data_IF_989175646802
#
_entry.id   IF_989175646802
#
_cell.length_a   1.000
_cell.length_b   1.000
_cell.length_c   1.000
_cell.angle_alpha   90.00
_cell.angle_beta   90.00
_cell.angle_gamma   90.00
#
_symmetry.space_group_name_H-M   'P 1'
#
loop_
_entity.id
_entity.type
_entity.pdbx_description
1 polymer ?
#
# COMPACT_ATOMS: atom_id res chain seq x y z
N UNK A 1 -2.31 28.95 4.68
CA UNK A 1 -1.79 28.49 5.65
C UNK A 1 -0.53 27.86 5.03
N UNK A 2 0.11 27.10 5.92
CA UNK A 2 1.29 26.72 5.37
C UNK A 2 0.81 24.94 5.07
N UNK A 3 1.36 24.76 3.71
CA UNK A 3 0.70 23.11 3.23
C UNK A 3 1.34 21.92 4.39
N UNK A 4 0.30 20.99 4.91
CA UNK A 4 0.48 20.23 6.10
C UNK A 4 -0.64 19.46 5.77
N UNK A 5 -0.08 18.15 6.73
CA UNK A 5 -1.34 17.24 6.64
C UNK A 5 -2.32 17.43 7.28
N UNK A 6 -3.35 17.10 7.32
CA UNK A 6 -4.72 16.96 8.19
C UNK A 6 -5.47 16.01 8.14
N UNK A 7 -6.41 15.55 8.97
CA UNK A 7 -7.25 14.61 9.03
C UNK A 7 -8.64 15.14 8.40
N UNK A 8 -8.65 14.39 7.68
CA UNK A 8 -10.67 14.38 6.77
C UNK A 8 -11.56 13.45 7.48
N UNK A 9 -12.57 13.55 7.44
CA UNK A 9 -13.58 13.25 8.33
C UNK A 9 -13.79 11.57 7.46
N UNK A 10 -14.34 10.65 7.89
CA UNK A 10 -14.81 9.63 7.45
C UNK A 10 -16.36 9.35 7.28
N UNK A 11 -17.14 9.12 6.37
CA UNK A 11 -18.36 8.82 6.20
C UNK A 11 -19.20 8.64 7.59
N UNK A 12 -20.34 9.18 8.16
CA UNK A 12 -21.24 8.74 9.26
C UNK A 12 -21.63 7.39 9.28
N UNK A 13 -21.73 6.80 8.05
CA UNK A 13 -22.12 5.27 8.14
C UNK A 13 -21.28 4.63 8.29
N UNK A 14 -20.13 4.46 8.33
CA UNK A 14 -19.31 3.43 8.44
C UNK A 14 -18.95 3.01 9.47
N UNK A 15 -18.86 1.64 10.12
CA UNK A 15 -19.61 1.40 11.33
C UNK A 15 -18.09 1.21 12.48
N UNK A 16 -18.21 1.46 13.77
CA UNK A 16 -16.96 1.63 14.50
C UNK A 16 -16.14 -0.01 14.19
N UNK A 17 -14.73 0.24 14.69
CA UNK A 17 -14.11 -1.12 14.21
C UNK A 17 -13.64 -0.74 12.35
N UNK A 18 -13.58 0.24 12.11
CA UNK A 18 -13.12 0.20 10.29
C UNK A 18 -11.33 0.59 10.02
N UNK A 19 -11.22 -0.07 9.30
CA UNK A 19 -9.57 -0.14 8.95
C UNK A 19 -9.50 0.52 7.12
N UNK A 20 -8.74 1.09 6.92
CA UNK A 20 -8.65 1.34 5.79
C UNK A 20 -7.26 1.16 5.16
N UNK A 21 -7.06 0.06 3.88
CA UNK A 21 -5.81 -0.83 3.66
C UNK A 21 -4.89 0.15 2.32
N UNK A 22 -5.65 0.63 1.54
CA UNK A 22 -5.19 1.10 0.29
C UNK A 22 -6.57 2.39 -0.50
N UNK A 23 -5.54 3.60 -0.71
CA UNK A 23 -6.62 4.28 -1.95
C UNK A 23 -5.83 4.53 -3.11
N UNK A 24 -6.46 4.82 -3.98
CA UNK A 24 -6.10 5.37 -5.33
C UNK A 24 -6.76 6.91 -5.48
N UNK A 25 -6.11 7.47 -6.29
CA UNK A 25 -6.28 8.79 -6.49
C UNK A 25 -6.49 8.84 -7.89
N UNK A 26 -7.37 9.35 -8.65
CA UNK A 26 -7.56 9.77 -10.33
C UNK A 26 -7.93 10.89 -10.84
N UNK A 27 -8.08 11.83 -9.68
CA UNK A 27 -7.96 13.30 -9.69
C UNK A 27 -8.21 14.18 -8.62
N UNK A 28 -8.69 15.26 -8.38
CA UNK A 28 -8.74 16.18 -7.33
C UNK A 28 -10.71 15.92 -6.91
N UNK A 29 -10.86 15.38 -7.65
CA UNK A 29 -12.36 15.35 -7.59
C UNK A 29 -12.89 13.79 -7.43
N UNK A 30 -11.54 13.03 -7.50
CA UNK A 30 -11.84 11.01 -7.61
C UNK A 30 -11.00 10.33 -7.38
N UNK A 31 -11.45 9.78 -6.39
CA UNK A 31 -10.66 9.26 -5.45
C UNK A 31 -11.20 8.09 -4.92
N UNK A 32 -10.61 6.59 -4.40
CA UNK A 32 -11.18 5.80 -3.59
C UNK A 32 -10.59 4.80 -2.67
N UNK A 33 -10.96 4.40 -1.47
CA UNK A 33 -10.66 4.33 -0.08
C UNK A 33 -11.03 2.62 0.03
N UNK A 34 -10.02 1.55 0.44
CA UNK A 34 -11.21 0.39 0.49
C UNK A 34 -10.63 -0.43 2.04
N UNK A 35 -11.39 -0.81 2.65
CA UNK A 35 -10.86 -1.99 3.67
C UNK A 35 -11.73 -2.41 4.39
N UNK A 36 -12.19 -2.24 5.50
CA UNK A 36 -13.66 -3.13 6.04
C UNK A 36 -14.05 -2.10 7.39
N UNK A 37 -15.30 -2.44 7.61
CA UNK A 37 -15.91 -2.10 8.85
C UNK A 37 -16.47 -3.11 9.76
N UNK A 38 -16.73 -3.04 10.79
CA UNK A 38 -17.36 -3.38 12.33
C UNK A 38 -16.50 -4.56 11.79
N UNK A 39 -15.29 -4.79 11.89
CA UNK A 39 -14.47 -5.62 12.49
C UNK A 39 -14.26 -6.08 13.97
N UNK A 40 -14.60 -7.19 14.28
CA UNK A 40 -15.00 -7.90 15.73
C UNK A 40 -14.10 -8.75 15.92
N UNK A 41 -14.26 -9.55 17.13
CA UNK A 41 -12.87 -10.16 17.86
C UNK A 41 -13.05 -11.44 16.68
N UNK A 42 -14.11 -11.70 16.36
CA UNK A 42 -14.33 -13.28 15.78
C UNK A 42 -15.05 -12.82 14.50
N UNK A 43 -15.06 -11.63 13.98
CA UNK A 43 -15.65 -11.30 12.77
C UNK A 43 -14.83 -10.38 11.93
N UNK A 44 -15.16 -11.25 10.91
CA UNK A 44 -13.73 -10.20 10.09
C UNK A 44 -14.49 -8.94 9.32
N UNK A 45 -15.12 -8.80 9.87
CA UNK A 45 -16.15 -7.02 9.13
C UNK A 45 -16.78 -7.60 8.08
N UNK A 46 -17.11 -6.79 7.37
CA UNK A 46 -17.55 -6.05 5.71
C UNK A 46 -17.07 -5.17 5.28
N UNK A 47 -16.71 -5.88 4.14
CA UNK A 47 -15.97 -4.97 2.38
C UNK A 47 -16.45 -3.56 2.88
N UNK A 48 -15.33 -2.80 2.82
CA UNK A 48 -15.74 -0.77 3.12
C UNK A 48 -15.28 -0.27 1.40
N UNK A 49 -15.86 0.96 1.11
CA UNK A 49 -15.51 1.27 -0.01
C UNK A 49 -15.71 2.46 -0.13
N UNK A 50 -14.86 3.59 0.26
CA UNK A 50 -15.40 5.23 0.35
C UNK A 50 -14.74 5.65 -1.12
N UNK A 51 -15.74 6.95 -1.80
CA UNK A 51 -15.42 7.54 -2.38
C UNK A 51 -15.36 8.98 -2.95
N UNK A 52 -14.11 9.95 -2.97
CA UNK A 52 -14.14 11.18 -2.65
C UNK A 52 -14.65 11.66 -3.90
N UNK A 53 -15.68 12.79 -3.66
CA UNK A 53 -16.18 14.08 -4.66
C UNK A 53 -16.01 14.82 -5.35
N UNK A 54 -14.82 15.53 -4.52
CA UNK A 54 -13.88 16.72 -4.31
C UNK A 54 -13.99 17.33 -2.94
N UNK A 55 -15.41 16.92 -2.41
CA UNK A 55 -15.75 18.01 -0.84
C UNK A 55 -15.79 16.79 0.06
N UNK A 56 -16.04 15.66 0.24
CA UNK A 56 -16.42 14.67 1.18
C UNK A 56 -16.08 13.41 0.63
N UNK A 57 -15.82 12.48 1.33
CA UNK A 57 -15.86 10.64 1.12
C UNK A 57 -17.41 10.54 1.51
N UNK A 58 -17.56 9.43 0.48
CA UNK A 58 -19.15 9.05 0.55
C UNK A 58 -18.62 7.79 1.42
N UNK A 59 -19.91 6.65 1.45
CA UNK A 59 -19.56 5.24 1.67
C UNK A 59 -20.57 4.88 0.58
N UNK A 60 -19.70 3.87 -0.50
CA UNK A 60 -20.47 3.45 -1.73
C UNK A 60 -21.19 1.92 -1.48
N UNK A 61 -22.12 2.33 -1.76
CA UNK A 61 -23.09 1.21 -1.75
C UNK A 61 -22.63 -0.62 -2.66
N UNK A 62 -22.47 -0.98 -1.65
CA UNK A 62 -21.93 -2.71 -2.90
C UNK A 62 -23.10 -3.73 -2.65
N UNK A 63 -23.78 -3.32 -4.04
CA UNK A 63 -25.16 -4.19 -3.99
C UNK A 63 -24.66 -5.85 -5.12
N UNK A 64 -25.55 -6.71 -4.22
CA UNK A 64 -24.85 -8.13 -4.21
C UNK A 64 -23.71 -8.61 -3.55
N UNK A 65 -23.33 -7.77 -2.89
CA UNK A 65 -21.97 -8.14 -1.93
C UNK A 65 -22.69 -8.43 -0.87
N UNK A 66 -22.61 -9.49 -0.08
CA UNK A 66 -23.44 -9.53 0.89
C UNK A 66 -22.08 -10.44 1.82
N UNK A 67 -21.48 -10.89 1.79
CA UNK A 67 -20.37 -11.46 2.14
C UNK A 67 -19.45 -10.86 3.16
N UNK A 68 -19.06 -11.48 3.97
CA UNK A 68 -18.19 -10.52 5.47
C UNK A 68 -16.45 -10.93 5.23
N UNK A 69 -15.97 -10.06 5.33
CA UNK A 69 -14.52 -10.01 4.60
C UNK A 69 -13.84 -8.64 4.71
N UNK A 70 -12.60 -8.71 4.06
CA UNK A 70 -11.99 -6.96 3.88
C UNK A 70 -11.76 -6.95 2.58
N UNK A 71 -11.83 -5.53 2.29
CA UNK A 71 -10.90 -4.94 0.66
C UNK A 71 -9.76 -5.01 1.45
N UNK A 72 -8.50 -5.60 0.36
CA UNK A 72 -7.03 -5.59 0.59
C UNK A 72 -6.33 -4.33 0.17
N UNK A 73 -6.49 -4.13 -1.58
CA UNK A 73 -6.38 -3.13 -1.99
C UNK A 73 -7.17 -3.17 -3.42
N UNK A 74 -6.56 -1.88 -3.92
CA UNK A 74 -7.57 -1.01 -5.23
C UNK A 74 -7.00 -0.63 -5.87
N UNK A 75 -7.26 -0.08 -6.73
CA UNK A 75 -6.15 0.10 -8.38
C UNK A 75 -7.74 0.61 -9.37
N UNK A 76 -6.96 2.25 -10.18
CA UNK A 76 -7.74 2.22 -11.42
C UNK A 76 -6.67 2.69 -12.61
N UNK A 77 -7.02 2.11 -13.74
CA UNK A 77 -6.66 2.64 -15.20
C UNK A 77 -7.63 3.90 -15.14
N UNK A 78 -8.83 3.81 -15.28
CA UNK A 78 -9.47 4.87 -15.47
C UNK A 78 -10.41 5.46 -14.51
N UNK A 79 -11.50 6.82 -14.24
CA UNK A 79 -12.63 6.93 -13.35
C UNK A 79 -13.53 5.52 -13.06
N UNK A 80 -13.60 4.90 -14.31
CA UNK A 80 -14.94 3.90 -14.87
C UNK A 80 -14.12 2.43 -15.00
N UNK A 81 -13.12 2.25 -14.15
CA UNK A 81 -12.33 1.01 -14.30
C UNK A 81 -11.56 0.85 -13.48
N UNK A 82 -11.76 0.49 -12.08
CA UNK A 82 -11.32 0.63 -11.06
C UNK A 82 -11.60 -0.83 -10.41
N UNK A 83 -10.53 -1.25 -9.75
CA UNK A 83 -10.64 -2.96 -8.88
C UNK A 83 -10.30 -3.43 -7.73
N UNK A 84 -11.13 -4.18 -6.92
CA UNK A 84 -10.56 -4.07 -5.55
C UNK A 84 -10.40 -5.39 -5.47
N UNK A 85 -9.42 -5.90 -4.82
CA UNK A 85 -9.39 -7.41 -4.16
C UNK A 85 -9.43 -7.37 -2.85
N UNK A 86 -10.36 -8.49 -2.46
CA UNK A 86 -10.50 -8.71 -1.16
C UNK A 86 -10.89 -10.03 -0.68
N UNK A 87 -10.90 -10.34 0.22
CA UNK A 87 -11.00 -11.52 0.96
C UNK A 87 -12.01 -12.05 1.90
N UNK A 88 -12.83 -13.19 1.87
CA UNK A 88 -14.07 -13.11 2.51
C UNK A 88 -13.60 -14.00 3.73
N UNK A 89 -14.52 -14.24 4.27
CA UNK A 89 -14.22 -14.73 6.06
C UNK A 89 -13.59 -16.27 5.59
N UNK A 90 -13.94 -16.98 4.93
CA UNK A 90 -14.00 -18.37 4.69
C UNK A 90 -11.97 -18.54 3.93
N UNK A 91 -11.81 -17.18 4.46
CA UNK A 91 -10.57 -16.94 2.99
C UNK A 91 -10.36 -17.22 1.89
N UNK A 92 -11.57 -17.04 0.79
CA UNK A 92 -11.81 -16.76 -0.26
C UNK A 92 -11.17 -15.74 -0.76
N UNK A 93 -10.57 -15.62 -2.25
CA UNK A 93 -10.73 -14.18 -2.92
C UNK A 93 -11.48 -13.63 -3.84
N UNK A 94 -11.90 -12.86 -3.83
CA UNK A 94 -13.45 -11.97 -3.94
C UNK A 94 -12.47 -10.59 -5.03
N UNK A 95 -12.93 -10.21 -6.04
CA UNK A 95 -12.31 -9.05 -6.95
C UNK A 95 -13.76 -8.80 -7.10
N UNK A 96 -13.85 -7.09 -7.29
CA UNK A 96 -14.48 -6.38 -7.90
C UNK A 96 -14.01 -5.08 -8.52
N UNK A 97 -15.44 -4.69 -9.30
CA UNK A 97 -14.96 -3.93 -10.31
C UNK A 97 -16.21 -3.06 -10.08
N UNK A 98 -15.45 -1.81 -10.43
CA UNK A 98 -16.62 -0.30 -10.74
C UNK A 98 -16.25 -0.31 -12.20
N UNK A 99 -17.45 0.25 -12.82
CA UNK A 99 -17.70 0.63 -14.34
C UNK A 99 -17.89 1.88 -14.62
N UNK A 100 -17.82 2.70 -13.94
CA UNK A 100 -18.27 4.45 -13.45
C UNK A 100 -19.72 4.15 -12.91
N UNK A 101 -20.51 3.65 -12.82
CA UNK A 101 -21.92 3.32 -12.27
C UNK A 101 -21.99 3.01 -11.23
N UNK A 102 -21.59 1.38 -11.03
CA UNK A 102 -21.76 0.67 -9.80
C UNK A 102 -20.51 -0.13 -9.46
N UNK A 103 -20.62 -0.86 -8.38
CA UNK A 103 -19.55 -1.64 -8.16
C UNK A 103 -20.28 -3.26 -8.85
N UNK A 104 -19.75 -4.13 -9.14
CA UNK A 104 -20.15 -5.52 -8.85
C UNK A 104 -18.86 -5.90 -8.69
N UNK A 105 -19.40 -8.16 -8.20
CA UNK A 105 -18.34 -9.19 -8.48
C UNK A 105 -18.02 -9.19 -9.68
N UNK A 106 -16.32 -9.16 -9.94
CA UNK A 106 -15.80 -10.52 -10.99
C UNK A 106 -15.17 -11.51 -10.42
N UNK A 107 -15.29 -12.35 -11.84
CA UNK A 107 -14.78 -13.66 -11.14
C UNK A 107 -12.97 -13.72 -11.44
N UNK A 108 -12.93 -14.01 -10.37
CA UNK A 108 -11.15 -14.32 -10.02
C UNK A 108 -10.65 -15.36 -10.86
N UNK A 109 -9.69 -15.03 -10.99
CA UNK A 109 -8.76 -16.35 -11.87
C UNK A 109 -8.66 -17.41 -11.02
N UNK A 110 -8.69 -18.13 -11.96
CA UNK A 110 -8.76 -19.84 -11.33
C UNK A 110 -8.11 -20.06 -10.48
N UNK A 111 -8.57 -20.82 -9.73
CA UNK A 111 -7.23 -21.26 -8.31
C UNK A 111 -6.24 -20.61 -8.25
N UNK A 112 -6.29 -19.05 -8.14
CA UNK A 112 -5.70 -17.68 -7.29
C UNK A 112 -6.43 -17.27 -6.45
N UNK A 113 -5.21 -17.33 -5.11
CA UNK A 113 -5.66 -16.46 -3.69
C UNK A 113 -5.06 -15.14 -4.15
N UNK A 114 -5.71 -13.96 -4.17
CA UNK A 114 -5.22 -12.55 -4.34
C UNK A 114 -4.95 -11.89 -3.19
N UNK A 115 -3.88 -10.76 -3.27
CA UNK A 115 -3.60 -9.82 -2.05
C UNK A 115 -3.44 -8.59 -2.73
N UNK A 116 -3.20 -8.15 -3.73
CA UNK A 116 -3.35 -6.89 -3.90
C UNK A 116 -3.64 -6.71 -6.22
N UNK A 117 -4.12 -5.63 -6.33
CA UNK A 117 -4.08 -4.88 -7.29
C UNK A 117 -3.57 -3.69 -8.33
N UNK A 118 -2.68 -3.75 -8.63
CA UNK A 118 -1.68 -2.67 -9.23
C UNK A 118 -2.07 -2.04 -10.72
N UNK A 119 -2.26 -0.71 -10.75
CA UNK A 119 -2.05 -0.30 -12.09
C UNK A 119 -1.51 0.74 -12.58
N UNK A 120 -0.95 0.94 -13.95
CA UNK A 120 -0.41 1.91 -14.09
C UNK A 120 -0.04 2.02 -15.67
N UNK A 121 -0.10 2.67 -16.74
CA UNK A 121 0.15 2.65 -17.90
C UNK A 121 -0.49 2.19 -18.69
N UNK A 122 -1.51 2.37 -18.32
CA UNK A 122 -2.96 1.48 -19.19
C UNK A 122 -3.11 -0.03 -18.77
N UNK A 123 -2.51 -0.39 -18.16
CA UNK A 123 -1.82 -2.02 -17.40
C UNK A 123 -2.84 -2.08 -16.40
N UNK A 124 -3.43 -3.21 -15.83
CA UNK A 124 -3.49 -4.02 -14.71
C UNK A 124 -3.13 -4.97 -14.21
N UNK A 125 -2.37 -5.74 -13.02
CA UNK A 125 -1.78 -6.42 -12.51
C UNK A 125 -2.32 -6.78 -11.29
N UNK A 126 -2.23 -8.38 -11.29
CA UNK A 126 -2.79 -8.84 -9.72
C UNK A 126 -1.38 -9.63 -8.78
N UNK A 127 -1.05 -9.30 -7.41
CA UNK A 127 -0.69 -10.20 -6.82
C UNK A 127 -1.22 -11.47 -6.37
N UNK A 128 -0.46 -12.44 -6.19
CA UNK A 128 -1.38 -13.79 -5.33
C UNK A 128 -0.48 -14.97 -5.43
N UNK A 129 -1.44 -16.01 -4.96
CA UNK A 129 -0.37 -17.34 -5.39
C UNK A 129 -1.37 -18.07 -5.94
N UNK A 130 -0.70 -19.08 -6.16
CA UNK A 130 -1.73 -20.43 -7.01
C UNK A 130 -0.83 -21.56 -6.72
N UNK A 131 -1.82 -22.47 -5.96
CA UNK A 131 -1.03 -23.86 -5.14
C UNK A 131 0.43 -23.37 -4.45
N UNK A 132 0.17 -22.91 -3.56
CA UNK A 132 1.41 -22.32 -2.86
C UNK A 132 2.53 -21.86 -3.79
N UNK A 133 2.59 -21.44 -4.65
CA UNK A 133 3.49 -20.50 -5.51
C UNK A 133 2.83 -19.33 -5.50
N UNK A 134 3.91 -18.35 -5.82
CA UNK A 134 3.58 -17.03 -5.80
C UNK A 134 3.02 -16.67 -7.60
N UNK A 135 1.80 -15.90 -7.81
CA UNK A 135 1.62 -15.72 -9.24
C UNK A 135 1.70 -14.37 -9.52
N UNK A 136 1.51 -13.78 -10.50
CA UNK A 136 1.80 -12.33 -11.27
C UNK A 136 0.69 -12.53 -12.44
N UNK A 137 -0.61 -11.75 -12.66
CA UNK A 137 -1.05 -11.67 -13.96
C UNK A 137 -1.47 -10.61 -14.05
N UNK A 138 -1.84 -10.15 -15.92
CA UNK A 138 -1.80 -9.01 -16.08
C UNK A 138 -3.31 -9.67 -16.81
N UNK A 139 -4.27 -7.99 -17.15
CA UNK A 139 -5.33 -7.89 -17.56
C UNK A 139 -5.12 -7.68 -19.43
N UNK A 140 -5.37 -8.60 -20.30
CA UNK A 140 -5.93 -8.42 -21.15
C UNK A 140 -6.67 -9.21 -21.77
N UNK A 141 -7.82 -7.31 -22.53
CA UNK A 141 -9.27 -7.22 -22.92
C UNK A 141 -9.99 -8.17 -21.52
N UNK A 142 -10.65 -8.81 -21.52
CA UNK A 142 -11.51 -9.35 -20.41
C UNK A 142 -10.61 -10.53 -20.01
N UNK A 143 -9.93 -11.50 -20.38
CA UNK A 143 -8.58 -12.45 -19.74
C UNK A 143 -7.76 -11.69 -18.82
N UNK A 144 -7.45 -12.40 -17.73
CA UNK A 144 -6.53 -12.73 -16.85
C UNK A 144 -5.38 -13.53 -17.08
N UNK A 145 -4.10 -13.00 -17.66
CA UNK A 145 -3.04 -13.62 -18.27
C UNK A 145 -1.72 -13.93 -17.19
N UNK A 146 -1.33 -15.13 -16.63
CA UNK A 146 0.11 -15.94 -16.20
C UNK A 146 1.02 -14.54 -16.70
N UNK A 147 1.84 -14.00 -15.87
CA UNK A 147 3.17 -13.61 -16.25
C UNK A 147 4.53 -13.94 -15.44
N UNK A 148 5.50 -14.27 -16.00
CA UNK A 148 6.40 -14.97 -15.04
C UNK A 148 6.67 -14.63 -13.54
N UNK A 149 6.82 -14.96 -12.62
CA UNK A 149 7.34 -14.34 -11.77
C UNK A 149 8.87 -14.50 -11.28
N UNK A 150 9.54 -13.73 -11.16
CA UNK A 150 10.96 -13.07 -10.84
C UNK A 150 11.62 -14.08 -9.83
N UNK A 151 12.60 -14.22 -9.76
CA UNK A 151 13.32 -15.28 -8.23
C UNK A 151 12.91 -14.95 -6.79
N UNK A 152 11.96 -15.54 -6.20
CA UNK A 152 12.06 -15.07 -4.88
C UNK A 152 10.74 -14.69 -4.49
N UNK A 153 10.53 -13.56 -3.72
CA UNK A 153 8.86 -12.99 -3.40
C UNK A 153 8.92 -11.70 -3.85
N UNK A 154 7.67 -11.32 -4.75
CA UNK A 154 7.10 -9.76 -4.72
C UNK A 154 6.20 -9.41 -4.11
N UNK A 155 6.28 -8.08 -3.90
CA UNK A 155 5.57 -7.81 -2.66
C UNK A 155 4.54 -6.35 -2.92
N UNK A 156 5.17 -5.41 -3.94
CA UNK A 156 4.80 -4.59 -4.59
C UNK A 156 5.07 -4.43 -6.39
N UNK A 157 4.78 -3.34 -7.01
CA UNK A 157 4.71 -3.10 -8.20
C UNK A 157 4.61 -1.81 -8.57
N UNK A 158 5.56 -0.93 -9.37
CA UNK A 158 5.12 -0.19 -10.30
C UNK A 158 5.23 -0.14 -11.75
N UNK A 159 3.69 0.03 -12.23
CA UNK A 159 3.66 -0.57 -13.58
C UNK A 159 3.92 0.85 -14.28
N UNK A 160 4.59 0.97 -15.24
CA UNK A 160 4.87 2.19 -15.96
C UNK A 160 4.09 1.77 -17.37
N UNK A 161 4.55 0.97 -17.89
CA UNK A 161 4.14 0.43 -19.36
C UNK A 161 3.90 -1.10 -19.31
N UNK A 162 3.17 -1.90 -20.28
CA UNK A 162 3.23 -3.20 -20.78
C UNK A 162 4.38 -3.85 -20.49
N UNK A 163 5.77 -3.19 -21.11
CA UNK A 163 7.42 -3.74 -21.06
C UNK A 163 8.12 -2.69 -20.04
N UNK A 164 7.39 -1.86 -18.85
CA UNK A 164 8.20 -1.35 -18.44
C UNK A 164 7.37 -1.68 -16.77
N UNK A 165 7.99 -2.79 -16.16
CA UNK A 165 6.83 -3.02 -14.92
C UNK A 165 7.88 -3.64 -14.02
N UNK A 166 8.22 -2.79 -12.65
CA UNK A 166 9.03 -3.04 -12.00
C UNK A 166 8.35 -3.52 -10.48
N UNK A 167 9.23 -4.55 -9.77
CA UNK A 167 8.98 -5.40 -8.76
C UNK A 167 9.82 -5.13 -7.88
N UNK A 168 8.88 -4.81 -6.45
CA UNK A 168 9.67 -4.41 -5.17
C UNK A 168 9.37 -6.35 -4.47
N UNK A 169 10.92 -6.67 -3.69
CA UNK A 169 10.04 -8.06 -3.05
C UNK A 169 11.67 -8.47 -2.13
N UNK A 170 11.90 -9.69 -2.19
CA UNK A 170 13.08 -10.41 -1.22
C UNK A 170 13.69 -11.94 -1.82
N UNK A 171 14.64 -12.07 -1.73
CA UNK A 171 15.34 -13.55 -1.65
C UNK A 171 15.26 -13.87 -0.60
N UNK A 172 16.11 -15.38 -0.87
CA UNK A 172 17.25 -15.74 0.35
C UNK A 172 18.22 -14.81 0.61
N UNK A 173 19.03 -14.02 -0.25
CA UNK A 173 19.76 -13.00 0.22
C UNK A 173 18.87 -11.86 0.17
N UNK A 174 17.98 -11.69 0.45
CA UNK A 174 17.44 -10.18 1.09
C UNK A 174 16.78 -9.74 0.09
N UNK A 175 16.61 -8.58 0.37
CA UNK A 175 15.87 -7.12 -0.33
C UNK A 175 16.07 -7.02 -2.44
N UNK A 176 15.25 -7.59 -2.71
CA UNK A 176 15.44 -7.92 -4.53
C UNK A 176 14.20 -6.90 -5.33
N UNK A 177 15.39 -5.92 -6.27
CA UNK A 177 13.67 -5.34 -6.93
C UNK A 177 13.96 -5.78 -8.73
N UNK A 178 13.33 -6.24 -9.35
CA UNK A 178 13.47 -6.69 -10.43
C UNK A 178 12.61 -5.49 -11.31
N UNK A 179 12.90 -5.65 -13.00
CA UNK A 179 12.15 -4.86 -13.92
C UNK A 179 11.70 -6.13 -15.00
N UNK A 180 10.82 -5.80 -15.37
CA UNK A 180 9.99 -6.39 -16.78
C UNK A 180 10.43 -5.55 -17.92
N UNK A 181 10.64 -6.15 -18.95
CA UNK A 181 11.31 -5.69 -19.97
C UNK A 181 9.99 -5.92 -21.12
N UNK A 182 8.62 -6.86 -20.78
CA UNK A 182 7.79 -7.14 -21.54
C UNK A 182 8.13 -8.66 -22.03
N UNK A 183 9.42 -9.49 -21.45
CA UNK A 183 9.47 -10.45 -21.77
C UNK A 183 10.36 -11.65 -20.95
N UNK A 184 11.16 -11.10 -19.83
CA UNK A 184 11.63 -11.32 -18.72
C UNK A 184 12.34 -10.74 -18.07
N UNK A 185 12.36 -11.58 -16.74
CA UNK A 185 12.66 -10.16 -15.48
C UNK A 185 14.14 -10.06 -15.62
N UNK A 186 14.79 -8.94 -15.27
CA UNK A 186 16.35 -8.76 -14.67
C UNK A 186 15.86 -8.14 -13.28
N UNK A 187 16.84 -9.13 -12.12
CA UNK A 187 16.68 -9.11 -10.91
C UNK A 187 17.93 -8.45 -10.69
N UNK A 188 18.23 -7.09 -9.99
CA UNK A 188 19.00 -6.55 -8.48
C UNK A 188 18.85 -6.86 -7.68
N UNK A 189 19.99 -7.53 -6.63
CA UNK A 189 19.98 -7.72 -5.23
C UNK A 189 20.46 -6.57 -4.19
N UNK A 190 19.65 -6.39 -3.56
CA UNK A 190 19.79 -5.18 -2.47
C UNK A 190 21.28 -5.14 -1.80
N UNK A 191 22.52 -5.56 -2.12
CA UNK A 191 23.92 -6.20 -1.44
C UNK A 191 24.02 -5.13 0.04
N UNK A 192 24.33 -5.99 1.00
CA UNK A 192 24.58 -5.88 2.19
C UNK A 192 23.26 -5.70 3.18
N UNK A 193 22.38 -5.87 3.43
CA UNK A 193 21.17 -5.84 3.45
C UNK A 193 20.85 -7.61 4.24
N UNK A 194 21.26 -8.42 4.60
CA UNK A 194 20.86 -9.76 4.32
C UNK A 194 19.25 -9.65 5.21
N UNK A 195 18.47 -10.72 4.95
CA UNK A 195 17.53 -10.71 5.74
C UNK A 195 16.11 -9.52 5.47
N UNK A 196 16.54 -8.31 4.46
CA UNK A 196 15.70 -6.98 4.29
C UNK A 196 14.23 -7.90 3.09
N UNK A 197 13.67 -7.06 3.35
CA UNK A 197 12.26 -6.56 2.39
C UNK A 197 12.12 -5.45 1.84
N UNK A 198 11.87 -5.30 0.91
CA UNK A 198 11.05 -3.99 0.27
C UNK A 198 9.70 -4.65 -0.56
N UNK A 199 9.01 -3.91 -0.32
CA UNK A 199 7.62 -3.61 -0.48
C UNK A 199 7.00 -2.47 -1.49
N UNK A 200 7.59 -1.82 -1.33
CA UNK A 200 7.07 -0.59 -2.29
C UNK A 200 8.16 -0.08 -3.14
N UNK A 201 8.20 0.11 -4.46
CA UNK A 201 9.36 0.72 -5.45
C UNK A 201 8.17 1.65 -6.14
N UNK A 202 9.23 2.66 -6.38
CA UNK A 202 8.92 3.94 -7.28
C UNK A 202 10.79 3.97 -8.32
N UNK A 203 9.90 3.46 -9.70
CA UNK A 203 11.26 4.04 -10.96
C UNK A 203 10.51 5.48 -11.95
N UNK A 204 11.85 6.48 -11.46
CA UNK A 204 11.69 7.35 -11.83
C UNK A 204 12.32 7.11 -13.60
N UNK A 205 13.09 6.14 -13.39
CA UNK A 205 13.90 5.86 -14.73
C UNK A 205 15.08 4.90 -14.77
N UNK A 206 15.29 3.98 -15.62
CA UNK A 206 16.11 3.19 -15.17
C UNK A 206 17.39 3.30 -14.57
N UNK A 207 17.49 4.15 -14.51
CA UNK A 207 18.58 4.57 -13.80
C UNK A 207 18.42 5.51 -12.27
N UNK A 208 17.26 5.59 -12.06
CA UNK A 208 16.82 6.17 -10.94
C UNK A 208 15.39 5.23 -10.11
N UNK A 209 15.50 4.29 -9.54
CA UNK A 209 14.90 3.55 -8.79
C UNK A 209 14.78 3.65 -7.66
N UNK A 210 13.75 3.77 -6.51
CA UNK A 210 13.50 3.85 -5.29
C UNK A 210 12.72 2.73 -4.62
N UNK A 211 13.17 1.91 -3.37
CA UNK A 211 12.46 0.75 -2.85
C UNK A 211 12.49 1.23 -1.23
N UNK A 212 11.83 1.00 -0.91
CA UNK A 212 11.36 0.77 0.61
C UNK A 212 10.78 -0.49 1.38
N UNK A 213 11.45 -0.71 2.70
CA UNK A 213 10.62 -1.72 3.15
C UNK A 213 11.38 -1.65 4.36
N UNK A 214 11.64 -2.70 4.95
CA UNK A 214 12.32 -3.56 6.19
C UNK A 214 14.15 -3.54 6.22
N UNK A 215 14.61 -3.08 7.15
CA UNK A 215 16.27 -3.60 6.94
C UNK A 215 16.59 -5.09 7.74
N UNK A 216 15.78 -5.42 7.98
CA UNK A 216 15.61 -6.82 8.87
C UNK A 216 14.37 -7.67 8.95
N UNK A 217 14.64 -8.87 9.55
CA UNK A 217 13.61 -10.10 9.61
C UNK A 217 12.41 -9.39 10.53
N UNK A 218 11.13 -9.43 9.95
CA UNK A 218 10.05 -9.69 11.21
C UNK A 218 9.85 -10.74 12.13
N UNK A 219 10.38 -10.95 13.08
CA UNK A 219 10.09 -12.51 13.37
C UNK A 219 11.91 -12.48 14.32
N UNK A 220 12.37 -11.83 14.33
CA UNK A 220 13.69 -12.47 15.34
C UNK A 220 13.63 -11.76 17.01
N UNK A 221 14.28 -12.03 17.56
CA UNK A 221 13.81 -12.57 18.90
C UNK A 221 13.45 -10.85 20.02
N UNK A 222 12.20 -11.28 20.77
CA UNK A 222 11.53 -10.29 21.14
C UNK A 222 12.67 -8.87 21.24
N UNK A 223 12.49 -7.60 20.92
CA UNK A 223 13.03 -6.49 21.34
C UNK A 223 13.92 -6.11 20.64
N UNK A 224 14.11 -6.34 19.77
CA UNK A 224 15.12 -5.96 18.62
C UNK A 224 14.17 -5.14 17.57
N UNK A 225 14.47 -3.87 17.60
CA UNK A 225 13.95 -3.12 16.86
C UNK A 225 14.40 -3.56 15.18
N UNK A 226 13.12 -3.06 14.23
CA UNK A 226 13.48 -3.56 13.14
C UNK A 226 13.93 -2.28 12.40
N UNK A 227 15.03 -1.66 11.71
CA UNK A 227 15.27 -0.31 11.03
C UNK A 227 14.18 -0.49 9.78
N UNK A 228 13.33 0.83 9.23
CA UNK A 228 13.04 1.01 7.92
C UNK A 228 14.49 0.88 7.10
N UNK A 229 13.74 0.37 5.60
CA UNK A 229 15.01 0.50 4.57
C UNK A 229 14.12 1.35 3.51
N UNK A 230 15.23 2.06 3.08
CA UNK A 230 15.20 2.76 1.66
C UNK A 230 16.20 3.07 1.23
N UNK A 231 16.14 2.90 0.07
CA UNK A 231 17.06 2.19 -1.01
C UNK A 231 17.13 3.48 -2.56
N UNK A 232 17.73 3.55 -3.16
CA UNK A 232 17.84 4.12 -4.28
C UNK A 232 19.11 3.57 -5.08
N UNK A 233 18.85 3.07 -6.07
CA UNK A 233 19.62 2.23 -7.63
C UNK A 233 19.67 3.62 -8.76
N UNK A 234 20.69 3.78 -9.18
CA UNK A 234 21.71 4.82 -9.58
C UNK A 234 21.94 3.88 -11.11
N UNK A 235 21.01 3.03 -11.59
CA UNK A 235 21.24 2.17 -12.96
C UNK A 235 22.65 1.09 -12.59
N UNK A 236 23.15 0.95 -11.59
CA UNK A 236 24.60 -0.07 -11.35
C UNK A 236 24.50 -0.25 -9.88
N UNK A 237 24.00 0.30 -8.93
CA UNK A 237 24.40 -0.13 -7.68
C UNK A 237 23.55 0.80 -6.90
N UNK A 238 23.03 -0.22 -5.88
CA UNK A 238 22.42 0.57 -4.74
C UNK A 238 22.76 1.04 -3.56
N UNK A 239 22.32 1.96 -3.35
CA UNK A 239 22.56 2.96 -1.73
C UNK A 239 21.70 2.96 -0.78
N UNK A 240 21.71 3.07 0.40
CA UNK A 240 20.45 3.31 1.76
C UNK A 240 20.86 4.73 1.52
N UNK A 241 19.62 5.21 1.55
CA UNK A 241 18.45 6.93 1.74
C UNK A 241 18.88 6.27 3.34
N UNK A 242 19.24 7.36 4.24
CA UNK A 242 18.91 7.27 6.15
C UNK A 242 17.50 8.04 6.06
N UNK A 243 16.95 7.19 6.65
CA UNK A 243 15.49 7.47 7.36
C UNK A 243 15.51 7.91 8.85
N UNK A 244 14.73 8.80 9.28
CA UNK A 244 15.04 9.52 10.16
C UNK A 244 14.10 8.98 11.82
N UNK A 245 14.32 7.68 11.07
CA UNK A 245 13.03 6.72 12.45
C UNK A 245 13.68 5.65 12.47
N UNK A 246 14.26 4.94 14.10
CA UNK A 246 15.02 3.66 14.20
C UNK A 246 14.07 2.74 14.34
N UNK A 247 13.08 2.64 13.65
CA UNK A 247 11.84 1.60 14.01
C UNK A 247 10.82 1.49 12.65
N UNK A 248 10.59 0.29 12.37
CA UNK A 248 9.18 0.58 11.52
C UNK A 248 9.47 -0.01 9.99
N UNK A 249 8.89 0.25 9.28
CA UNK A 249 8.92 -0.10 7.73
C UNK A 249 8.39 1.48 6.45
N UNK A 250 9.39 1.34 5.62
CA UNK A 250 8.84 2.24 4.53
C UNK A 250 7.22 1.65 3.90
N UNK A 251 6.34 2.11 4.17
CA UNK A 251 5.37 1.24 3.65
C UNK A 251 4.99 1.73 2.69
N UNK A 252 5.12 2.73 2.00
CA UNK A 252 4.24 3.60 0.89
C UNK A 252 5.30 4.71 0.25
N UNK A 253 5.20 4.80 -0.88
CA UNK A 253 6.34 5.77 -2.14
C UNK A 253 5.68 6.26 -2.76
N UNK A 254 5.37 7.88 -2.77
CA UNK A 254 4.41 8.11 -3.89
C UNK A 254 5.42 9.19 -5.14
N UNK A 255 4.96 9.55 -5.92
CA UNK A 255 5.38 9.97 -7.21
C UNK A 255 4.87 11.54 -6.90
N UNK A 256 5.64 12.88 -7.55
CA UNK A 256 5.42 14.02 -7.69
C UNK A 256 5.10 13.60 -9.07
N UNK A 257 4.61 15.37 -9.60
CA UNK A 257 3.47 15.16 -10.58
C UNK A 257 4.00 15.21 -12.12
N UNK A 258 5.78 15.35 -11.75
CA UNK A 258 6.73 15.38 -12.58
C UNK A 258 6.84 13.42 -12.90
N UNK A 259 6.83 12.63 -11.59
CA UNK A 259 7.24 11.48 -11.44
C UNK A 259 8.46 11.18 -10.87
N UNK A 260 8.92 12.16 -10.06
CA UNK A 260 10.42 11.84 -9.41
C UNK A 260 10.13 11.48 -7.69
N UNK A 261 10.24 11.13 -6.78
CA UNK A 261 9.78 10.85 -5.61
C UNK A 261 9.35 12.10 -4.88
N UNK A 262 8.25 11.99 -4.68
CA UNK A 262 7.83 13.43 -3.64
C UNK A 262 7.62 13.15 -1.91
N UNK A 263 6.82 11.50 -1.62
CA UNK A 263 6.47 11.10 -0.34
C UNK A 263 7.20 9.66 -0.23
N UNK A 264 7.78 9.65 1.06
CA UNK A 264 7.88 8.32 1.64
C UNK A 264 6.87 8.28 2.92
N UNK A 265 6.36 7.51 3.45
CA UNK A 265 5.08 7.25 4.62
C UNK A 265 6.81 6.05 5.25
N UNK A 266 6.47 6.27 6.72
CA UNK A 266 6.66 5.40 7.27
C UNK A 266 6.08 4.86 8.33
N UNK A 267 5.56 3.58 8.54
CA UNK A 267 4.72 3.24 9.31
C UNK A 267 5.24 2.10 10.62
N UNK A 268 5.71 3.12 11.60
CA UNK A 268 6.19 3.24 13.44
C UNK A 268 6.12 1.39 13.88
N UNK A 269 7.01 0.59 13.78
CA UNK A 269 6.57 -0.82 14.58
C UNK A 269 6.52 -0.33 15.88
N UNK A 270 5.73 -0.65 16.69
CA UNK A 270 5.75 -0.91 17.83
C UNK A 270 6.64 -1.63 19.09
N UNK A 271 7.67 -1.48 19.78
CA UNK A 271 8.20 -2.28 20.84
C UNK A 271 7.41 -2.82 21.31
N UNK A 272 8.02 -4.73 21.06
CA UNK A 272 6.98 -5.82 21.68
C UNK A 272 7.39 -5.37 23.58
N UNK A 273 6.17 -5.40 24.36
CA UNK A 273 6.40 -5.56 25.39
C UNK A 273 5.88 -6.95 26.22
N UNK A 274 5.57 -7.14 27.24
CA UNK A 274 5.05 -8.01 27.73
C UNK A 274 3.81 -8.44 27.52
N UNK A 275 2.96 -9.33 27.30
CA UNK A 275 1.83 -9.68 26.92
C UNK A 275 0.81 -8.79 27.72
N UNK A 276 -0.17 -7.96 26.89
CA UNK A 276 -0.99 -6.82 28.22
C UNK A 276 -0.43 -5.83 28.17
N UNK A 277 0.64 -5.62 27.98
CA UNK A 277 1.31 -4.25 27.83
C UNK A 277 1.21 -3.54 26.77
N UNK A 278 1.03 -1.91 26.99
CA UNK A 278 0.57 -1.03 25.81
C UNK A 278 1.83 -0.62 25.53
N UNK A 279 2.37 -1.03 24.17
CA UNK A 279 3.32 -0.74 23.30
C UNK A 279 3.61 1.17 23.73
N UNK A 280 4.74 1.36 23.96
CA UNK A 280 4.98 2.22 23.90
C UNK A 280 5.46 3.44 22.67
N UNK A 281 4.41 4.21 22.11
CA UNK A 281 4.73 5.09 20.78
C UNK A 281 6.18 4.92 20.48
N UNK A 282 6.44 5.02 18.86
CA UNK A 282 7.81 4.84 18.65
C UNK A 282 8.15 6.38 18.18
N UNK A 283 8.83 7.25 18.72
CA UNK A 283 9.22 8.84 18.13
C UNK A 283 9.44 8.68 16.69
N UNK A 284 9.16 9.56 15.90
CA UNK A 284 9.24 9.82 14.60
C UNK A 284 8.49 10.33 13.65
N UNK A 285 8.85 11.03 12.39
CA UNK A 285 7.87 11.35 11.26
C UNK A 285 6.77 9.85 10.93
N UNK A 286 5.55 10.61 10.70
CA UNK A 286 5.33 9.59 9.47
C UNK A 286 5.09 9.81 8.26
N UNK A 287 5.53 11.04 7.64
CA UNK A 287 5.73 10.98 6.22
C UNK A 287 6.79 11.94 6.16
N UNK A 288 7.61 11.72 4.97
CA UNK A 288 8.89 12.25 4.38
C UNK A 288 9.09 12.79 2.93
N UNK A 289 8.84 14.14 3.18
CA UNK A 289 8.80 14.35 1.79
C UNK A 289 10.21 15.32 1.26
N UNK A 290 10.42 14.52 0.21
CA UNK A 290 11.75 14.48 -0.43
C UNK A 290 11.80 15.84 -1.94
N UNK A 291 12.73 16.45 -1.66
CA UNK A 291 12.93 17.80 -2.62
C UNK A 291 14.08 17.84 -3.51
N UNK A 292 14.96 16.40 -3.46
CA UNK A 292 15.80 16.22 -4.35
C UNK A 292 17.24 16.19 -3.87
N UNK A 293 17.40 16.04 -2.41
CA UNK A 293 18.72 16.21 -1.90
C UNK A 293 18.39 15.96 -0.36
N UNK A 294 17.25 15.87 0.28
CA UNK A 294 17.03 15.63 1.73
C UNK A 294 15.84 15.60 1.82
N UNK A 295 15.35 15.40 2.96
CA UNK A 295 14.21 15.02 3.62
C UNK A 295 13.13 15.82 4.77
N UNK A 296 12.29 16.58 4.77
CA UNK A 296 10.94 17.13 5.27
C UNK A 296 10.53 16.01 5.88
N UNK A 297 10.54 16.20 7.57
CA UNK A 297 9.80 15.61 8.14
C UNK A 297 8.19 16.41 8.54
N UNK A 298 7.15 15.09 8.53
CA UNK A 298 5.81 15.45 9.08
C UNK A 298 5.71 14.61 9.98
N UNK A 299 4.98 14.94 10.70
CA UNK A 299 4.14 13.86 11.70
C UNK A 299 2.26 13.98 11.22
N UNK A 300 1.85 13.01 11.29
CA UNK A 300 0.39 13.21 11.57
C UNK A 300 -0.60 14.06 12.55
N UNK A 301 -1.77 14.97 12.92
CA UNK A 301 -1.83 15.79 13.81
C UNK A 301 -2.60 14.58 14.92
N UNK A 302 -2.04 14.76 16.31
CA UNK A 302 -2.12 13.68 17.35
C UNK A 302 -4.20 13.90 17.27
N UNK A 303 -4.15 13.00 17.86
CA UNK A 303 -6.14 12.81 18.18
C UNK A 303 -5.94 12.34 20.03
N UNK A 304 -6.98 13.03 20.42
CA UNK A 304 -7.00 12.58 21.70
C UNK A 304 -7.37 10.71 21.93
N UNK A 305 -6.65 10.46 22.66
CA UNK A 305 -7.03 9.15 23.24
C UNK A 305 -6.76 7.38 22.01
N UNK A 306 -5.94 8.62 21.16
CA UNK A 306 -5.36 7.30 20.25
C UNK A 306 -4.01 7.34 19.72
N UNK A 307 -3.50 6.25 19.31
CA UNK A 307 -2.10 5.73 19.25
C UNK A 307 -1.88 6.45 17.52
N UNK A 308 -0.40 6.19 17.24
CA UNK A 308 -0.32 6.37 15.83
C UNK A 308 -0.78 5.47 14.66
N UNK A 309 -0.98 6.31 13.47
CA UNK A 309 -1.77 5.45 12.72
C UNK A 309 -0.38 4.38 11.98
N UNK A 310 -1.34 3.08 11.79
CA UNK A 310 -0.34 2.25 11.21
C UNK A 310 -1.06 1.86 9.38
N UNK A 311 -0.06 1.49 8.96
CA UNK A 311 -0.47 1.15 7.14
C UNK A 311 -0.27 2.24 6.57
N UNK A 312 0.37 3.59 6.66
CA UNK A 312 0.16 4.53 6.17
C UNK A 312 0.26 4.27 4.69
N UNK A 313 -0.85 4.28 3.50
CA UNK A 313 -0.94 3.64 2.14
C UNK A 313 -0.87 5.30 1.57
N UNK A 314 0.08 5.93 0.89
CA UNK A 314 0.11 7.14 -0.23
C UNK A 314 -0.60 6.75 -1.43
N UNK A 315 -1.57 7.61 -1.67
CA UNK A 315 -2.37 7.90 -2.87
C UNK A 315 -2.04 9.36 -2.98
N UNK A 316 -0.86 9.52 -4.51
CA UNK A 316 -1.20 10.99 -4.56
C UNK A 316 -2.02 11.39 -5.85
N UNK A 317 -1.96 12.52 -5.62
CA UNK A 317 -3.45 13.17 -7.17
C UNK A 317 -3.09 13.43 -8.17
N UNK A 318 -2.98 12.81 -9.13
CA UNK A 318 -2.47 13.02 -10.71
C UNK A 318 -2.99 14.44 -10.80
N UNK A 319 -0.94 14.69 -11.04
CA UNK A 319 -1.24 16.32 -11.72
C UNK A 319 -1.24 17.82 -10.73
N UNK A 320 -1.43 17.03 -9.67
CA UNK A 320 -1.17 18.19 -8.36
C UNK A 320 -0.09 17.82 -7.06
N UNK A 321 -0.13 18.32 -6.30
CA UNK A 321 0.87 18.30 -5.39
C UNK A 321 -0.23 17.42 -3.69
N UNK A 322 -1.08 17.40 -4.40
CA UNK A 322 -2.13 16.64 -3.09
C UNK A 322 -1.74 15.23 -3.07
N UNK A 323 -1.43 14.92 -1.65
CA UNK A 323 -1.25 13.32 -1.32
C UNK A 323 -2.49 13.11 -0.57
N UNK A 324 -3.09 11.65 -0.47
CA UNK A 324 -3.63 10.62 0.59
C UNK A 324 -2.88 9.44 1.09
N UNK A 325 -3.36 9.49 2.13
CA UNK A 325 -2.67 8.60 3.18
C UNK A 325 -4.33 7.96 4.15
N UNK A 326 -4.17 6.76 3.82
CA UNK A 326 -4.96 5.96 4.58
C UNK A 326 -4.66 4.69 5.16
N UNK A 327 -5.11 4.64 6.60
CA UNK A 327 -4.59 3.26 7.70
C UNK A 327 -5.67 3.53 8.33
N UNK A 328 -5.20 3.10 9.76
CA UNK A 328 -6.14 2.60 10.51
C UNK A 328 -5.27 3.11 12.16
N UNK A 329 -5.77 3.90 13.18
CA UNK A 329 -5.09 4.20 14.26
C UNK A 329 -5.68 3.11 15.17
N UNK A 330 -4.99 2.74 16.09
CA UNK A 330 -5.03 2.17 17.67
C UNK A 330 -5.76 3.30 18.47
N UNK A 331 -6.77 1.99 19.05
CA UNK A 331 -7.45 2.78 20.45
C UNK A 331 -7.13 2.28 21.88
N UNK A 332 -7.33 2.48 22.81
CA UNK A 332 -7.66 1.75 24.09
C UNK A 332 -8.14 0.42 23.93
N UNK A 333 -7.74 -0.94 24.63
CA UNK A 333 -8.89 -1.83 24.64
C UNK A 333 -8.10 -2.93 23.61
N UNK A 334 -7.37 -2.24 22.49
CA UNK A 334 -7.74 -3.19 21.18
C UNK A 334 -8.49 -2.54 20.07
N UNK A 335 -9.13 -1.46 20.24
CA UNK A 335 -10.35 -0.71 19.44
C UNK A 335 -9.26 -0.47 18.74
N UNK A 336 -9.73 0.33 17.38
CA UNK A 336 -9.26 1.17 16.54
C UNK A 336 -10.26 1.62 15.51
N UNK A 337 -9.53 2.70 15.08
CA UNK A 337 -10.18 3.82 13.90
C UNK A 337 -9.74 3.80 12.73
N UNK A 338 -10.46 4.24 11.11
CA UNK A 338 -9.98 4.64 10.24
C UNK A 338 -9.04 5.70 10.16
N UNK A 339 -7.97 5.85 9.22
CA UNK A 339 -7.62 6.76 9.23
C UNK A 339 -7.67 7.01 7.77
N UNK A 340 -7.94 8.99 7.50
CA UNK A 340 -7.74 9.09 6.67
C UNK A 340 -6.70 10.72 6.51
N UNK A 341 -6.10 10.69 5.62
CA UNK A 341 -5.31 12.28 5.83
C UNK A 341 -5.16 13.15 4.34
N UNK A 342 -5.02 14.22 4.43
CA UNK A 342 -4.51 14.50 3.16
C UNK A 342 -3.34 15.66 3.52
N UNK A 343 -2.35 16.09 2.41
CA UNK A 343 -1.37 16.58 2.49
C UNK A 343 -1.95 17.90 1.17
N UNK A 344 -2.06 19.32 1.45
CA UNK A 344 -2.69 19.82 0.42
C UNK A 344 -3.57 21.17 0.58
#
# INVERSE_FOLDING_TARGET
DPLSWHHVPVPDRVRPQAALNEAVAFGPDRAWAVGADAVGREAPGYPLVLRWDGTEWHDQSLPGIGWQGELLSVAATSPTAVWAVGRDAAGGTRLLRFDGTAWSESRPPSGAALTQVVAGGGETWLIGSRDGAQALLRRDGIRWQDVPVPPGSVYGLHIKAADDVWAAGATDSGAAVSHWNGQAWQQTTVDGFPRSAVGSVLAVSPTEVWAGGTAGFVGGPPGRPIPPLLVRFDGQTWSRVTVPADFGSVSSLAASPSGTLAWVSVARSQKWGPPGSTPPLVPGPDFLAWNGQSFTEYSEPAVAGEGDSRTLRLAPVPGTETVWSVGRADGPEGTFAPRILRFG
#
